data_IF_008904880486
#
_entry.id   IF_008904880486
#
_cell.length_a   1.000
_cell.length_b   1.000
_cell.length_c   1.000
_cell.angle_alpha   90.00
_cell.angle_beta   90.00
_cell.angle_gamma   90.00
#
_symmetry.space_group_name_H-M   'P 1'
#
loop_
_entity.id
_entity.type
_entity.pdbx_description
1 polymer ?
#
# COMPACT_ATOMS: atom_id res chain seq x y z
N UNK A 1 51.85 23.14 -56.46
CA UNK A 1 53.23 23.89 -55.71
C UNK A 1 52.56 23.87 -53.87
N UNK A 2 53.85 22.90 -53.22
CA UNK A 2 54.55 22.98 -51.55
C UNK A 2 53.15 23.17 -50.76
N UNK A 3 52.81 21.67 -49.87
CA UNK A 3 53.94 21.59 -48.70
C UNK A 3 53.56 22.21 -47.45
N UNK A 4 53.11 21.44 -46.12
CA UNK A 4 53.42 21.69 -45.49
C UNK A 4 52.64 22.89 -44.09
N UNK A 5 52.21 22.45 -42.96
CA UNK A 5 53.28 21.26 -41.95
C UNK A 5 51.72 20.72 -40.32
N UNK A 6 51.90 19.67 -39.68
CA UNK A 6 51.77 19.15 -38.95
C UNK A 6 51.56 20.46 -37.48
N UNK A 7 50.43 20.39 -37.03
CA UNK A 7 50.82 20.24 -34.70
C UNK A 7 49.92 20.30 -34.50
N UNK A 8 50.09 18.67 -33.40
CA UNK A 8 49.33 18.51 -32.37
C UNK A 8 49.40 19.74 -31.24
N UNK A 9 48.49 19.59 -30.13
CA UNK A 9 48.64 19.12 -28.74
C UNK A 9 48.45 17.95 -28.10
N UNK A 10 48.61 17.44 -27.61
CA UNK A 10 48.58 16.40 -26.19
C UNK A 10 47.87 17.56 -24.99
N UNK A 11 46.85 17.25 -23.60
CA UNK A 11 47.24 15.68 -23.50
C UNK A 11 45.80 16.57 -22.21
N UNK A 12 45.07 15.68 -21.58
CA UNK A 12 45.09 15.70 -20.28
C UNK A 12 43.86 15.13 -19.87
N UNK A 13 43.60 13.71 -19.97
CA UNK A 13 42.84 12.90 -18.90
C UNK A 13 43.13 12.66 -17.41
N UNK A 14 41.99 12.51 -16.45
CA UNK A 14 42.40 12.26 -15.07
C UNK A 14 42.78 10.81 -15.09
N UNK A 15 43.49 10.30 -14.47
CA UNK A 15 44.29 8.89 -13.93
C UNK A 15 44.11 8.91 -12.90
N UNK A 16 42.70 8.30 -12.42
CA UNK A 16 42.56 7.45 -11.15
C UNK A 16 43.19 6.34 -10.97
N UNK A 17 44.50 6.27 -10.14
CA UNK A 17 45.13 5.66 -9.99
C UNK A 17 44.29 3.54 -8.91
N UNK A 18 44.62 2.83 -9.71
CA UNK A 18 44.64 1.51 -8.92
C UNK A 18 45.32 0.95 -7.62
N UNK A 19 45.01 0.96 -7.02
CA UNK A 19 45.82 -0.25 -5.55
C UNK A 19 45.04 -1.44 -5.08
N UNK A 20 45.76 -1.94 -4.68
CA UNK A 20 45.76 -3.50 -4.93
C UNK A 20 45.20 -4.37 -4.08
N UNK A 21 44.83 -5.60 -4.29
CA UNK A 21 44.42 -7.16 -4.02
C UNK A 21 45.17 -7.23 -2.84
N UNK A 22 44.41 -7.68 -2.22
CA UNK A 22 45.11 -8.90 -0.86
C UNK A 22 44.29 -8.74 0.62
N UNK A 23 44.22 -9.27 1.57
CA UNK A 23 44.05 -10.67 2.49
C UNK A 23 43.43 -10.95 2.21
N UNK A 24 43.33 -12.60 1.96
CA UNK A 24 41.95 -13.83 2.28
C UNK A 24 42.68 -14.46 3.95
N UNK A 25 41.43 -14.00 4.87
CA UNK A 25 41.43 -14.65 6.29
C UNK A 25 40.07 -15.40 6.22
N UNK A 26 40.57 -16.62 6.25
CA UNK A 26 39.57 -17.72 6.50
C UNK A 26 38.76 -17.80 8.21
N UNK A 27 37.78 -17.75 8.19
CA UNK A 27 36.93 -17.74 9.66
C UNK A 27 36.35 -19.21 9.48
N UNK A 28 36.53 -20.05 10.13
CA UNK A 28 36.60 -21.89 10.15
C UNK A 28 35.04 -21.53 11.29
N UNK A 29 34.74 -22.92 10.32
CA UNK A 29 33.37 -22.87 11.13
C UNK A 29 33.82 -23.96 12.20
N UNK A 30 32.42 -23.69 13.34
CA UNK A 30 32.66 -24.12 14.63
C UNK A 30 30.90 -24.91 14.76
N UNK A 31 30.80 -25.77 14.44
CA UNK A 31 28.98 -26.36 14.47
C UNK A 31 29.23 -27.08 15.70
N UNK A 32 28.55 -26.53 16.98
CA UNK A 32 28.20 -27.01 18.05
C UNK A 32 26.73 -27.40 18.24
N UNK A 33 26.38 -28.95 18.03
CA UNK A 33 25.08 -29.12 18.02
C UNK A 33 25.15 -29.57 19.94
N UNK A 34 24.14 -28.72 21.06
CA UNK A 34 23.17 -29.19 22.17
C UNK A 34 22.73 -29.81 21.97
N UNK A 35 22.09 -31.02 22.33
CA UNK A 35 20.21 -31.80 22.57
C UNK A 35 19.55 -31.08 23.45
N UNK A 36 18.30 -31.19 22.97
CA UNK A 36 16.90 -30.85 24.03
C UNK A 36 17.24 -31.60 25.30
N UNK A 37 16.45 -31.11 26.30
CA UNK A 37 15.52 -32.42 27.19
C UNK A 37 14.60 -31.33 28.02
N UNK A 38 13.33 -32.13 27.92
CA UNK A 38 11.70 -31.16 28.23
C UNK A 38 11.68 -31.28 30.11
N UNK A 39 11.29 -30.82 30.24
CA UNK A 39 10.56 -30.81 31.71
C UNK A 39 9.25 -29.53 31.52
N UNK A 40 8.01 -29.40 32.28
CA UNK A 40 7.37 -30.36 32.81
C UNK A 40 5.58 -29.57 32.74
N UNK A 41 4.78 -29.95 32.46
CA UNK A 41 3.34 -29.82 32.74
C UNK A 41 3.31 -29.61 34.75
N UNK A 42 3.00 -28.76 34.80
CA UNK A 42 1.62 -28.68 36.09
C UNK A 42 0.71 -27.94 35.69
N UNK A 43 -0.55 -28.48 35.67
CA UNK A 43 -1.87 -28.22 36.21
C UNK A 43 -1.76 -28.24 37.60
N UNK A 44 -2.72 -27.09 38.29
CA UNK A 44 -4.01 -27.18 38.74
C UNK A 44 -4.15 -26.44 39.98
N UNK A 45 -5.19 -25.79 40.52
CA UNK A 45 -6.73 -26.07 39.87
C UNK A 45 -6.83 -24.69 41.10
N UNK A 46 -8.43 -24.77 40.75
CA UNK A 46 -9.18 -24.32 41.30
C UNK A 46 -9.43 -24.13 43.28
N UNK A 47 -9.88 -22.98 43.67
CA UNK A 47 -10.78 -22.65 44.99
C UNK A 47 -10.93 -21.53 44.93
N UNK A 48 -12.21 -20.88 44.67
CA UNK A 48 -13.33 -21.06 45.43
C UNK A 48 -13.46 -20.62 46.67
N UNK A 49 -14.11 -19.51 47.11
CA UNK A 49 -15.23 -19.56 48.26
C UNK A 49 -14.27 -18.83 49.29
N UNK A 50 -15.33 -17.54 49.69
CA UNK A 50 -15.82 -17.23 50.69
C UNK A 50 -16.39 -15.72 51.11
N UNK A 51 -17.43 -15.55 50.93
CA UNK A 51 -18.01 -14.21 51.35
C UNK A 51 -18.14 -14.12 53.03
N UNK A 52 -18.02 -13.14 53.78
CA UNK A 52 -18.43 -12.56 54.53
C UNK A 52 -18.62 -11.29 54.53
N UNK A 53 -19.64 -10.14 54.60
CA UNK A 53 -21.28 -10.12 55.45
C UNK A 53 -20.58 -8.95 55.67
N UNK A 54 -21.42 -7.91 55.33
CA UNK A 54 -21.93 -6.37 56.17
C UNK A 54 -21.39 -6.40 57.39
N UNK A 55 -21.12 -5.02 57.55
CA UNK A 55 -21.32 -4.10 58.63
C UNK A 55 -21.71 -2.58 58.18
N UNK A 56 -23.04 -2.61 58.58
CA UNK A 56 -23.66 -1.42 58.11
C UNK A 56 -22.96 0.23 59.17
N UNK A 57 -22.84 1.05 58.78
CA UNK A 57 -22.32 2.40 59.81
C UNK A 57 -23.08 3.47 59.14
N UNK A 58 -24.34 3.99 59.19
CA UNK A 58 -24.54 5.13 58.88
C UNK A 58 -24.33 6.37 59.57
N UNK A 59 -23.49 7.40 58.87
CA UNK A 59 -22.91 8.24 59.43
C UNK A 59 -23.99 9.70 58.21
N UNK A 60 -24.14 10.51 58.46
CA UNK A 60 -25.38 11.70 58.11
C UNK A 60 -24.35 12.53 57.05
N UNK A 61 -24.87 11.84 56.09
CA UNK A 61 -24.41 12.85 54.71
C UNK A 61 -24.89 13.98 54.13
N UNK A 62 -24.79 14.96 54.57
CA UNK A 62 -24.91 16.19 54.38
C UNK A 62 -25.57 16.28 52.82
N UNK A 63 -26.30 16.65 52.32
CA UNK A 63 -26.67 16.72 50.60
C UNK A 63 -26.07 17.87 50.29
N UNK A 64 -25.36 17.51 49.52
CA UNK A 64 -24.71 18.44 48.28
C UNK A 64 -25.50 18.10 47.11
N UNK A 65 -26.52 19.30 46.93
CA UNK A 65 -27.36 19.51 45.92
C UNK A 65 -26.27 19.71 44.67
N UNK A 66 -25.82 18.74 43.87
CA UNK A 66 -25.58 19.24 42.46
C UNK A 66 -26.38 19.98 41.72
N UNK A 67 -26.31 20.96 41.09
CA UNK A 67 -26.55 21.79 40.16
C UNK A 67 -26.28 21.13 38.80
N UNK A 68 -27.38 20.25 38.26
CA UNK A 68 -27.28 19.72 36.55
C UNK A 68 -27.43 21.37 35.75
N UNK A 69 -26.15 21.15 35.22
CA UNK A 69 -25.95 22.39 34.12
C UNK A 69 -26.88 22.02 32.87
N UNK A 70 -27.45 22.75 31.91
CA UNK A 70 -28.13 22.18 31.44
C UNK A 70 -27.26 21.21 30.11
N UNK A 71 -27.72 20.56 30.24
CA UNK A 71 -27.24 19.02 29.00
C UNK A 71 -27.37 20.10 27.53
N UNK A 72 -26.40 20.23 27.32
CA UNK A 72 -26.71 20.78 25.73
C UNK A 72 -27.00 19.45 24.81
N UNK A 73 -28.53 19.78 24.52
CA UNK A 73 -29.12 18.49 23.19
C UNK A 73 -28.49 18.84 22.43
N UNK A 74 -27.21 18.26 21.91
CA UNK A 74 -26.78 18.59 20.43
C UNK A 74 -27.81 18.21 19.85
N UNK A 75 -28.48 18.45 18.76
CA UNK A 75 -29.44 18.50 17.44
C UNK A 75 -28.94 16.87 17.02
N UNK A 76 -30.10 15.74 17.02
CA UNK A 76 -29.92 14.76 16.35
C UNK A 76 -29.39 15.23 14.85
N UNK A 77 -28.58 14.58 14.86
CA UNK A 77 -27.69 14.72 13.16
C UNK A 77 -28.61 13.52 13.08
N UNK A 78 -29.64 13.46 11.88
CA UNK A 78 -30.41 12.33 11.49
C UNK A 78 -29.30 11.25 10.47
N UNK A 79 -27.88 11.80 10.60
CA UNK A 79 -26.71 11.52 9.66
C UNK A 79 -25.29 11.55 10.76
N UNK A 80 -24.66 9.64 10.53
CA UNK A 80 -23.75 9.47 11.23
C UNK A 80 -22.51 9.26 10.37
N UNK A 81 -21.22 10.44 10.58
CA UNK A 81 -20.41 10.14 9.77
C UNK A 81 -19.55 8.43 10.41
N UNK A 82 -18.84 8.38 8.81
CA UNK A 82 -18.02 6.90 9.00
C UNK A 82 -17.13 7.41 10.50
N UNK A 83 -16.85 6.41 10.75
CA UNK A 83 -15.59 6.31 12.45
C UNK A 83 -14.52 6.04 11.99
N UNK A 84 -14.40 5.41 10.56
CA UNK A 84 -12.89 5.29 9.74
C UNK A 84 -13.11 5.17 8.17
N UNK A 85 -12.16 5.74 7.24
CA UNK A 85 -12.05 5.47 6.65
C UNK A 85 -10.90 4.78 6.24
N UNK A 86 -10.71 3.43 5.25
CA UNK A 86 -9.42 2.30 5.26
C UNK A 86 -9.41 2.67 3.75
N UNK A 87 -8.34 3.18 2.96
CA UNK A 87 -8.10 3.02 1.56
C UNK A 87 -7.21 1.94 1.39
N UNK A 88 -7.55 1.51 0.10
CA UNK A 88 -6.40 0.64 -0.38
C UNK A 88 -5.05 1.09 -0.61
N UNK A 89 -3.75 0.73 -1.17
CA UNK A 89 -2.62 1.79 -1.38
C UNK A 89 -2.21 1.34 -3.14
N UNK A 90 -2.45 0.33 -3.85
CA UNK A 90 -1.99 0.72 -5.30
C UNK A 90 -3.05 0.72 -5.54
N UNK A 91 -2.87 1.82 -6.15
CA UNK A 91 -4.22 2.33 -7.78
C UNK A 91 -5.24 3.41 -6.75
N UNK A 92 -5.24 3.62 -5.39
CA UNK A 92 -5.60 4.66 -4.49
C UNK A 92 -5.04 5.67 -4.07
N UNK A 93 -4.14 5.46 -3.33
CA UNK A 93 -2.91 6.65 -2.96
C UNK A 93 -2.37 6.85 -3.85
N UNK A 94 -1.76 6.34 -4.55
CA UNK A 94 -0.98 6.45 -5.79
C UNK A 94 -1.20 5.84 -6.75
N UNK A 95 -0.77 6.58 -8.48
CA UNK A 95 -1.31 5.27 -9.67
C UNK A 95 0.31 3.89 -9.59
N UNK A 96 0.33 3.36 -8.37
CA UNK A 96 1.53 2.91 -8.53
C UNK A 96 2.21 1.59 -9.51
N UNK A 97 1.04 1.00 -10.28
CA UNK A 97 1.75 0.01 -11.17
C UNK A 97 2.38 1.55 -12.42
N UNK A 98 1.41 2.48 -12.71
CA UNK A 98 1.51 3.42 -13.99
C UNK A 98 2.90 3.60 -13.77
N UNK A 99 2.92 4.83 -12.38
CA UNK A 99 3.60 5.42 -12.12
C UNK A 99 4.62 4.98 -11.14
N UNK A 100 4.84 4.13 -10.56
CA UNK A 100 6.01 3.50 -9.73
C UNK A 100 6.60 2.28 -10.99
N UNK A 101 5.72 0.97 -10.38
CA UNK A 101 6.51 0.10 -11.07
C UNK A 101 6.89 -0.05 -12.83
N UNK A 102 6.30 0.09 -13.38
CA UNK A 102 6.50 0.39 -14.90
C UNK A 102 7.66 1.49 -15.34
N UNK A 103 7.96 2.39 -14.38
CA UNK A 103 8.55 3.19 -14.54
C UNK A 103 10.23 2.99 -14.07
N UNK A 104 10.17 1.75 -12.97
CA UNK A 104 11.12 1.18 -12.37
C UNK A 104 11.57 -0.06 -13.30
N UNK A 105 10.48 -0.52 -13.90
CA UNK A 105 11.22 -1.26 -15.00
C UNK A 105 11.90 -0.82 -15.99
N UNK A 106 11.42 0.39 -16.59
CA UNK A 106 12.11 0.81 -17.54
C UNK A 106 13.64 1.14 -17.50
N UNK A 107 13.78 1.76 -16.04
CA UNK A 107 14.65 2.46 -15.50
C UNK A 107 15.96 1.20 -15.24
N UNK A 108 15.27 -0.03 -14.78
CA UNK A 108 16.43 -0.95 -14.68
C UNK A 108 16.62 -1.87 -16.37
N UNK A 109 15.92 -1.86 -17.18
CA UNK A 109 15.86 -2.43 -18.79
C UNK A 109 17.04 -1.36 -18.68
N UNK A 110 16.93 -0.12 -18.70
CA UNK A 110 18.18 1.02 -19.48
C UNK A 110 19.57 1.02 -18.53
N UNK A 111 19.33 0.63 -16.93
CA UNK A 111 20.62 0.49 -16.28
C UNK A 111 21.30 -1.06 -16.94
N UNK A 112 20.77 -1.69 -17.14
CA UNK A 112 21.23 -2.89 -17.84
C UNK A 112 21.77 -3.27 -19.69
N UNK A 113 21.67 -1.69 -20.18
CA UNK A 113 21.69 -1.58 -21.48
C UNK A 113 20.63 -1.68 -22.32
N UNK A 114 19.54 -2.60 -21.71
CA UNK A 114 18.41 -2.87 -22.75
C UNK A 114 18.06 -1.97 -23.65
N UNK A 115 17.69 -1.89 -24.62
CA UNK A 115 17.23 -0.83 -25.58
C UNK A 115 15.14 -1.50 -25.58
N UNK A 116 15.09 -1.97 -24.37
CA UNK A 116 13.35 -2.05 -23.88
C UNK A 116 12.62 -0.80 -22.93
N UNK A 117 11.54 -0.14 -23.79
CA UNK A 117 10.36 0.21 -22.37
C UNK A 117 9.29 0.07 -22.99
N UNK A 118 8.57 -0.07 -21.63
CA UNK A 118 7.53 -0.21 -21.70
C UNK A 118 6.50 1.05 -21.40
N UNK A 119 5.83 1.32 -22.56
CA UNK A 119 4.52 2.04 -22.91
C UNK A 119 3.24 1.67 -21.48
N UNK A 120 2.24 3.15 -21.37
CA UNK A 120 1.57 2.64 -20.41
C UNK A 120 0.64 1.15 -20.87
N UNK A 121 -0.13 1.18 -22.07
CA UNK A 121 -0.67 0.58 -22.75
C UNK A 121 0.09 -0.55 -22.82
N UNK A 122 0.80 -0.79 -22.91
CA UNK A 122 1.92 -2.54 -22.83
C UNK A 122 2.18 -2.57 -21.72
N UNK A 123 2.21 -1.81 -20.70
CA UNK A 123 2.35 -2.77 -19.55
C UNK A 123 0.93 -3.24 -18.82
N UNK A 124 -0.31 -2.30 -18.98
CA UNK A 124 -1.51 -2.66 -18.94
C UNK A 124 -1.73 -4.06 -19.20
N UNK A 125 -1.39 -4.56 -20.60
CA UNK A 125 -1.42 -5.47 -21.40
C UNK A 125 -0.66 -6.99 -20.29
N UNK A 126 0.27 -6.21 -20.40
CA UNK A 126 1.41 -7.47 -19.27
C UNK A 126 1.06 -7.45 -17.76
N UNK A 127 0.31 -6.39 -16.97
CA UNK A 127 -0.10 -6.89 -16.22
C UNK A 127 -1.27 -8.32 -16.14
N UNK A 128 -1.73 -8.52 -16.79
CA UNK A 128 -2.53 -9.72 -17.22
C UNK A 128 -1.38 -11.24 -16.63
N UNK A 129 -0.50 -10.70 -16.92
CA UNK A 129 0.72 -11.52 -16.66
C UNK A 129 1.26 -11.38 -15.68
N UNK A 130 0.60 -12.31 -14.31
CA UNK A 130 0.90 -12.26 -12.99
C UNK A 130 2.50 -12.05 -12.49
N UNK A 131 2.73 -11.66 -11.76
CA UNK A 131 4.42 -11.42 -11.26
C UNK A 131 5.62 -10.95 -11.93
N UNK A 132 6.48 -9.90 -11.33
CA UNK A 132 7.38 -9.30 -12.29
C UNK A 132 8.45 -9.89 -12.85
N UNK A 133 8.73 -11.15 -12.54
CA UNK A 133 9.65 -11.69 -13.24
C UNK A 133 8.95 -12.76 -14.18
N UNK A 134 8.15 -13.25 -14.12
CA UNK A 134 6.80 -14.15 -15.15
C UNK A 134 6.70 -13.25 -16.28
N UNK A 135 6.32 -11.77 -16.37
CA UNK A 135 6.09 -10.53 -17.06
C UNK A 135 7.63 -10.32 -17.84
N UNK A 136 8.42 -10.41 -17.21
CA UNK A 136 9.62 -9.95 -17.81
C UNK A 136 9.85 -11.05 -18.60
N UNK A 137 10.02 -12.62 -18.12
CA UNK A 137 9.89 -13.80 -18.72
C UNK A 137 9.09 -13.99 -20.23
N UNK A 138 7.77 -13.67 -20.03
CA UNK A 138 7.03 -14.03 -21.27
C UNK A 138 7.26 -12.86 -22.50
N UNK A 139 7.78 -11.35 -21.87
CA UNK A 139 8.09 -10.16 -22.62
C UNK A 139 9.28 -10.44 -23.08
N UNK A 140 10.49 -10.97 -22.75
CA UNK A 140 11.51 -10.99 -23.44
C UNK A 140 11.45 -12.41 -24.06
N UNK A 141 10.61 -13.82 -24.25
CA UNK A 141 10.50 -15.00 -24.47
C UNK A 141 10.04 -14.39 -26.17
N UNK A 142 9.28 -13.51 -26.11
CA UNK A 142 8.64 -13.01 -27.38
C UNK A 142 9.46 -12.35 -28.22
N UNK A 143 10.43 -11.37 -28.03
CA UNK A 143 11.26 -10.75 -28.16
C UNK A 143 13.06 -11.23 -28.80
N UNK A 144 12.90 -12.64 -28.50
CA UNK A 144 14.44 -12.95 -27.86
C UNK A 144 15.42 -13.38 -28.96
N UNK A 145 15.04 -13.05 -29.92
CA UNK A 145 15.06 -13.40 -32.10
C UNK A 145 15.81 -11.72 -32.22
N UNK A 146 15.58 -11.46 -31.41
CA UNK A 146 15.56 -9.61 -32.30
C UNK A 146 16.27 -9.19 -31.95
N UNK A 147 17.36 -8.55 -32.85
CA UNK A 147 18.61 -7.93 -32.15
C UNK A 147 18.46 -6.19 -31.65
N UNK A 148 19.51 -5.73 -31.05
CA UNK A 148 20.74 -6.28 -30.01
C UNK A 148 20.01 -7.14 -28.90
N UNK A 149 18.81 -7.43 -28.47
CA UNK A 149 18.55 -8.03 -27.96
C UNK A 149 18.89 -9.67 -27.79
N UNK A 150 18.89 -9.92 -28.94
CA UNK A 150 19.36 -11.44 -28.81
C UNK A 150 20.49 -11.70 -28.28
N UNK A 151 21.79 -10.94 -28.57
CA UNK A 151 23.05 -11.14 -28.04
C UNK A 151 22.96 -10.63 -26.68
N UNK A 152 22.14 -10.40 -26.13
CA UNK A 152 22.07 -9.93 -24.57
C UNK A 152 21.21 -10.48 -23.82
N UNK A 153 20.14 -11.63 -24.13
CA UNK A 153 19.73 -12.48 -23.67
C UNK A 153 20.15 -13.88 -23.70
N UNK A 154 20.63 -14.38 -22.64
CA UNK A 154 20.75 -15.69 -22.56
C UNK A 154 20.44 -16.72 -22.97
N UNK A 155 21.29 -17.73 -23.77
CA UNK A 155 20.41 -18.92 -24.46
C UNK A 155 19.82 -20.15 -23.42
N UNK A 156 20.83 -20.55 -21.97
CA UNK A 156 20.47 -21.25 -21.32
C UNK A 156 19.42 -20.98 -20.81
N UNK A 157 18.61 -21.85 -20.13
CA UNK A 157 17.13 -21.95 -18.72
C UNK A 157 17.51 -20.93 -17.80
N UNK A 158 18.84 -21.99 -17.18
CA UNK A 158 18.81 -21.34 -15.34
C UNK A 158 19.91 -20.44 -15.96
N UNK A 159 20.39 -19.30 -17.05
CA UNK A 159 21.28 -18.50 -17.01
C UNK A 159 20.29 -17.53 -17.26
N UNK A 160 19.38 -17.90 -18.00
CA UNK A 160 17.96 -16.77 -18.33
C UNK A 160 16.81 -16.30 -17.04
N UNK A 161 16.76 -17.50 -16.10
CA UNK A 161 16.33 -17.64 -14.98
C UNK A 161 16.75 -16.45 -13.96
N UNK A 162 18.21 -16.13 -14.42
CA UNK A 162 19.30 -15.52 -12.98
C UNK A 162 19.38 -14.63 -13.66
N UNK A 163 19.44 -14.12 -14.55
CA UNK A 163 19.13 -12.86 -15.57
C UNK A 163 17.87 -12.01 -15.20
N UNK A 164 16.41 -12.65 -15.19
CA UNK A 164 15.28 -12.44 -14.78
C UNK A 164 15.41 -12.08 -13.52
N UNK A 165 15.95 -12.56 -12.58
CA UNK A 165 15.96 -12.33 -10.86
C UNK A 165 16.98 -11.19 -10.37
N UNK A 166 17.88 -11.16 -11.60
CA UNK A 166 18.49 -9.80 -11.02
C UNK A 166 17.96 -8.97 -11.77
N UNK A 167 17.46 -8.26 -12.73
CA UNK A 167 16.56 -7.31 -13.13
C UNK A 167 15.38 -7.26 -12.18
N UNK A 168 14.54 -8.15 -11.67
CA UNK A 168 13.67 -7.89 -10.55
C UNK A 168 13.82 -7.45 -9.25
N UNK A 169 15.44 -7.99 -8.71
CA UNK A 169 15.53 -7.26 -7.52
C UNK A 169 16.13 -6.04 -7.64
N UNK A 170 16.80 -5.91 -8.71
CA UNK A 170 17.04 -4.67 -9.39
C UNK A 170 15.70 -3.25 -9.14
N UNK A 171 15.07 -3.64 -10.03
CA UNK A 171 13.46 -3.15 -10.19
C UNK A 171 13.16 -3.16 -8.75
N UNK A 172 13.33 -3.66 -8.16
CA UNK A 172 12.68 -3.38 -6.55
C UNK A 172 13.61 -2.69 -5.54
N UNK A 173 14.27 -2.64 -5.94
CA UNK A 173 15.46 -1.85 -5.10
C UNK A 173 15.02 -0.56 -5.52
N UNK A 174 15.44 0.59 -6.99
CA UNK A 174 14.99 1.34 -7.57
C UNK A 174 13.64 1.48 -7.44
N UNK A 175 12.05 0.75 -6.88
CA UNK A 175 11.35 0.68 -6.34
C UNK A 175 11.01 1.74 -4.96
N UNK A 176 12.08 1.47 -4.15
CA UNK A 176 11.87 1.57 -3.22
C UNK A 176 13.02 3.32 -3.10
N UNK A 177 13.90 3.63 -4.32
CA UNK A 177 14.22 4.33 -4.18
C UNK A 177 12.95 5.44 -4.61
N UNK A 178 12.52 5.58 -5.59
CA UNK A 178 11.41 6.21 -6.11
C UNK A 178 10.34 6.78 -5.16
N UNK A 179 10.09 6.16 -4.15
CA UNK A 179 8.83 6.15 -3.01
C UNK A 179 9.72 6.88 -2.10
N UNK A 180 11.31 6.50 -1.69
CA UNK A 180 11.63 7.69 -0.55
C UNK A 180 12.40 8.65 -1.13
N UNK A 181 12.11 8.68 -2.56
CA UNK A 181 12.47 10.58 -3.47
C UNK A 181 11.26 10.94 -3.36
N UNK A 182 9.74 10.42 -2.74
CA UNK A 182 8.65 11.13 -3.10
C UNK A 182 8.13 11.24 -4.93
N UNK A 183 8.85 10.79 -5.55
CA UNK A 183 8.41 10.52 -7.15
C UNK A 183 7.33 9.90 -7.85
N UNK A 184 6.55 9.69 -6.49
CA UNK A 184 5.03 8.90 -7.26
C UNK A 184 3.84 9.83 -6.37
N UNK A 185 3.11 10.94 -7.30
CA UNK A 185 2.00 11.28 -6.86
C UNK A 185 0.81 11.01 -6.24
N UNK A 186 0.43 11.22 -5.02
CA UNK A 186 -0.68 10.85 -4.53
C UNK A 186 -1.68 10.96 -6.08
N UNK A 187 -2.77 10.04 -6.19
CA UNK A 187 -4.08 10.01 -6.92
C UNK A 187 -4.66 11.70 -6.10
N UNK A 188 -5.87 12.77 -7.28
CA UNK A 188 -6.57 13.44 -6.91
C UNK A 188 -7.57 13.45 -5.57
N UNK A 189 -7.29 14.45 -4.21
CA UNK A 189 -7.78 14.24 -3.57
C UNK A 189 -7.44 13.17 -2.50
N UNK A 190 -6.73 12.49 -2.18
CA UNK A 190 -6.13 12.03 -1.49
C UNK A 190 -5.79 12.12 -0.38
N UNK A 191 -4.83 13.17 -0.49
CA UNK A 191 -4.18 14.54 0.88
C UNK A 191 -5.25 14.82 1.31
N UNK A 192 -6.51 15.67 0.48
CA UNK A 192 -7.61 16.30 0.73
C UNK A 192 -8.37 15.22 2.00
N UNK A 193 -9.08 14.16 1.00
CA UNK A 193 -10.19 13.48 2.01
C UNK A 193 -9.64 13.05 3.41
N UNK A 194 -8.48 12.37 3.63
CA UNK A 194 -7.53 12.06 4.79
C UNK A 194 -7.14 13.56 5.78
N UNK A 195 -6.93 14.43 4.96
CA UNK A 195 -7.04 15.44 6.20
C UNK A 195 -8.28 15.62 6.88
N UNK A 196 -9.22 16.00 6.13
CA UNK A 196 -10.85 16.33 6.17
C UNK A 196 -11.06 15.07 7.14
N UNK A 197 -11.08 14.10 6.96
CA UNK A 197 -11.32 12.40 7.98
C UNK A 197 -11.01 12.33 9.61
N UNK A 198 -9.95 13.08 9.38
CA UNK A 198 -8.85 13.49 10.76
C UNK A 198 -9.28 14.51 11.47
N UNK A 199 -9.56 15.44 10.69
CA UNK A 199 -10.41 16.67 11.32
C UNK A 199 -11.64 16.76 12.09
N UNK A 200 -12.40 15.76 11.04
CA UNK A 200 -13.65 15.58 11.91
C UNK A 200 -13.37 14.16 12.70
N UNK A 201 -12.50 13.38 13.05
CA UNK A 201 -12.31 12.28 14.44
C UNK A 201 -12.88 10.89 13.48
N UNK A 202 -12.80 11.00 12.67
CA UNK A 202 -12.40 9.75 11.86
C UNK A 202 -11.10 9.10 11.94
N UNK A 203 -10.85 8.21 11.76
CA UNK A 203 -9.86 7.31 11.86
C UNK A 203 -9.71 7.10 10.34
N UNK A 204 -8.34 7.12 10.34
CA UNK A 204 -7.70 6.34 8.88
C UNK A 204 -6.87 5.33 8.59
N UNK A 205 -6.96 4.65 7.80
CA UNK A 205 -6.11 3.19 7.45
C UNK A 205 -5.57 3.04 5.80
N UNK A 206 -4.46 2.80 6.13
CA UNK A 206 -4.24 1.93 4.48
C UNK A 206 -4.37 0.18 4.58
N UNK A 207 -4.98 -0.29 3.66
CA UNK A 207 -5.46 -2.01 3.73
C UNK A 207 -4.97 -2.42 2.34
N UNK A 208 -3.41 -3.41 2.49
CA UNK A 208 -2.95 -3.37 1.11
C UNK A 208 -2.73 -5.13 1.09
N UNK A 209 -2.81 -5.65 -0.39
CA UNK A 209 -2.06 -6.86 -0.20
C UNK A 209 -0.04 -6.86 -0.88
N UNK A 210 0.08 -5.62 -1.25
CA UNK A 210 1.47 -5.23 -1.56
C UNK A 210 2.35 -5.61 0.05
N UNK A 211 3.43 -5.14 -0.31
CA UNK A 211 4.80 -5.56 0.60
C UNK A 211 4.58 -4.21 1.90
N UNK A 212 4.71 -4.52 3.38
CA UNK A 212 4.10 -3.58 4.15
C UNK A 212 5.38 -2.62 4.33
N UNK A 213 6.39 -2.88 3.77
CA UNK A 213 8.17 -1.90 3.15
C UNK A 213 7.35 -0.80 2.77
N UNK A 214 6.48 -1.45 1.35
CA UNK A 214 6.51 -0.64 0.82
C UNK A 214 5.36 0.67 0.68
N UNK A 215 4.26 -0.08 1.52
CA UNK A 215 3.12 0.73 2.05
C UNK A 215 3.28 2.04 2.90
N UNK A 216 4.13 1.16 3.88
CA UNK A 216 4.85 2.24 4.95
C UNK A 216 5.61 3.39 4.54
N UNK A 217 6.13 3.08 3.08
CA UNK A 217 7.30 4.06 2.74
C UNK A 217 6.65 5.23 1.69
N UNK A 218 5.62 4.37 1.45
CA UNK A 218 4.33 5.39 0.40
C UNK A 218 3.60 6.71 1.28
N UNK A 219 3.31 5.73 2.59
CA UNK A 219 2.20 6.91 3.20
C UNK A 219 3.76 7.83 4.19
N UNK A 220 4.53 7.24 4.38
CA UNK A 220 5.79 7.96 5.51
C UNK A 220 6.09 9.42 4.33
N UNK A 221 6.13 9.15 3.04
CA UNK A 221 6.92 9.70 1.89
C UNK A 221 5.77 11.09 1.53
N UNK A 222 4.54 10.35 1.05
CA UNK A 222 3.33 11.03 0.40
C UNK A 222 2.79 11.80 1.35
N UNK A 223 2.05 10.93 2.71
CA UNK A 223 1.37 11.56 3.70
C UNK A 223 2.40 12.08 5.22
N UNK A 224 3.33 12.67 4.98
CA UNK A 224 4.41 12.49 5.95
C UNK A 224 3.70 13.73 6.99
N UNK A 225 2.80 14.14 7.15
CA UNK A 225 1.98 15.15 8.50
C UNK A 225 0.88 14.25 8.54
N UNK A 226 0.34 13.27 7.95
CA UNK A 226 -0.19 12.17 8.93
C UNK A 226 0.09 10.73 9.02
N UNK A 227 1.67 10.47 8.61
CA UNK A 227 2.17 9.15 8.90
C UNK A 227 2.11 8.77 10.22
N UNK A 228 2.00 9.55 11.42
CA UNK A 228 1.87 9.00 12.55
C UNK A 228 0.35 8.12 12.98
N UNK A 229 -0.28 9.12 12.24
CA UNK A 229 -2.03 8.49 12.40
C UNK A 229 -2.62 7.66 11.48
N UNK A 230 -1.86 6.87 10.25
CA UNK A 230 -2.50 6.41 9.42
C UNK A 230 -1.41 4.97 9.73
N UNK A 231 -2.19 3.86 10.47
CA UNK A 231 -1.95 2.54 10.81
C UNK A 231 -1.62 1.90 9.17
N UNK A 232 -0.62 1.17 9.01
CA UNK A 232 -1.05 0.25 7.83
C UNK A 232 -0.73 -1.15 8.09
N UNK A 233 -2.04 -2.14 6.94
CA UNK A 233 -2.04 -3.52 7.38
C UNK A 233 -1.70 -3.71 5.68
N UNK A 234 -0.79 -4.35 5.73
CA UNK A 234 -0.44 -4.62 4.47
C UNK A 234 0.38 -6.34 4.25
N UNK A 235 0.25 -6.72 3.44
CA UNK A 235 1.00 -7.78 3.64
C UNK A 235 0.68 -9.65 3.62
N UNK A 236 1.39 -10.21 4.34
CA UNK A 236 0.91 -11.58 4.82
C UNK A 236 0.82 -11.41 6.19
N UNK A 237 -0.08 -10.07 7.23
CA UNK A 237 -0.52 -9.54 8.18
C UNK A 237 -1.73 -10.28 8.11
N UNK A 238 -2.53 -11.18 7.04
CA UNK A 238 -3.33 -11.47 7.13
C UNK A 238 -3.08 -12.93 6.17
N UNK A 239 -3.87 -14.10 6.56
CA UNK A 239 -3.99 -15.28 5.67
C UNK A 239 -4.53 -15.66 4.61
N UNK A 240 -5.34 -14.82 4.35
CA UNK A 240 -6.45 -14.90 3.55
C UNK A 240 -6.15 -13.24 2.86
N UNK A 241 -5.75 -13.46 1.35
CA UNK A 241 -5.42 -11.73 0.89
C UNK A 241 -7.13 -11.56 -0.05
N UNK A 242 -7.50 -10.42 -0.32
CA UNK A 242 -8.30 -9.90 -0.94
C UNK A 242 -8.55 -10.91 -2.26
N UNK A 243 -9.98 -11.51 -2.25
CA UNK A 243 -11.50 -10.91 -2.21
C UNK A 243 -11.28 -11.40 -0.83
N UNK A 244 -10.84 -11.57 0.14
CA UNK A 244 -10.90 -12.28 1.61
C UNK A 244 -11.20 -10.82 2.66
N UNK A 245 -11.91 -10.92 3.12
CA UNK A 245 -12.53 -9.71 3.83
C UNK A 245 -11.10 -9.57 5.08
N UNK A 246 -10.49 -10.30 5.49
CA UNK A 246 -9.52 -10.95 6.51
C UNK A 246 -8.94 -9.34 7.02
N UNK A 247 -8.02 -8.55 5.47
CA UNK A 247 -7.32 -7.66 5.80
C UNK A 247 -8.27 -5.92 6.36
N UNK A 248 -9.60 -6.25 5.93
CA UNK A 248 -10.62 -4.63 6.49
C UNK A 248 -11.15 -5.09 8.03
N UNK A 249 -11.63 -6.59 8.15
CA UNK A 249 -11.94 -6.89 9.25
C UNK A 249 -10.60 -6.93 10.66
N UNK A 250 -9.32 -7.11 9.61
CA UNK A 250 -8.23 -7.08 10.68
C UNK A 250 -7.84 -5.26 11.17
N UNK A 251 -8.21 -4.19 10.45
CA UNK A 251 -8.05 -2.92 10.75
C UNK A 251 -9.27 -2.17 11.29
N UNK A 252 -10.53 -2.57 11.25
CA UNK A 252 -11.54 -2.16 11.76
C UNK A 252 -11.38 -2.93 13.36
N UNK A 253 -10.91 -4.28 13.66
CA UNK A 253 -11.01 -4.42 14.71
C UNK A 253 -9.64 -3.96 15.56
N UNK A 254 -8.52 -3.33 14.93
CA UNK A 254 -7.36 -2.70 15.48
C UNK A 254 -7.49 -1.08 15.59
N UNK A 255 -8.53 -0.56 14.82
CA UNK A 255 -9.33 0.65 14.72
C UNK A 255 -10.12 0.85 15.96
N UNK A 256 -10.63 -0.54 16.10
CA UNK A 256 -11.81 -0.61 17.56
C UNK A 256 -13.03 0.48 17.03
N UNK A 257 -13.74 0.31 15.85
CA UNK A 257 -14.50 0.72 14.85
C UNK A 257 -15.64 -0.60 14.50
N UNK A 258 -16.62 -0.30 14.27
CA UNK A 258 -17.88 -1.39 13.45
C UNK A 258 -17.84 -1.09 12.28
N UNK A 259 -17.17 -2.17 11.69
CA UNK A 259 -17.18 -1.79 9.70
C UNK A 259 -18.28 -1.37 9.02
N UNK A 260 -19.92 -1.46 9.74
CA UNK A 260 -21.23 -0.84 9.13
C UNK A 260 -20.85 0.65 9.35
N UNK A 261 -20.08 1.10 9.89
CA UNK A 261 -19.87 2.37 9.92
C UNK A 261 -18.64 2.84 9.42
N UNK A 262 -17.56 1.92 8.20
CA UNK A 262 -16.13 2.18 8.15
C UNK A 262 -17.08 1.98 6.32
N UNK A 263 -16.13 3.52 5.65
CA UNK A 263 -15.65 3.43 4.32
C UNK A 263 -14.43 2.68 3.44
N UNK A 264 -14.62 1.97 2.92
CA UNK A 264 -13.36 1.48 1.90
C UNK A 264 -13.10 2.21 1.27
N UNK A 265 -12.04 2.94 0.51
CA UNK A 265 -11.75 3.18 -0.71
C UNK A 265 -11.00 2.81 -1.59
N UNK A 266 -11.03 2.15 -2.19
CA UNK A 266 -10.94 1.16 -3.50
C UNK A 266 -11.02 1.26 -4.84
N UNK A 267 -10.05 0.91 -5.79
CA UNK A 267 -10.18 1.07 -7.23
C UNK A 267 -10.22 -0.43 -8.00
N UNK A 268 -10.15 -1.87 -7.30
CA UNK A 268 -10.45 -2.79 -8.28
C UNK A 268 -11.61 -3.39 -7.53
N UNK A 269 -12.08 -4.80 -8.44
CA UNK A 269 -13.05 -5.30 -8.36
C UNK A 269 -12.79 -6.73 -7.10
N UNK A 270 -11.34 -6.79 -6.56
CA UNK A 270 -10.88 -8.31 -6.00
C UNK A 270 -10.98 -7.28 -4.52
N UNK A 271 -10.80 -6.21 -4.35
CA UNK A 271 -11.03 -5.25 -3.34
C UNK A 271 -11.96 -4.51 -2.84
N UNK A 272 -12.86 -4.24 -3.77
CA UNK A 272 -14.17 -3.94 -3.87
C UNK A 272 -15.11 -5.35 -2.94
N UNK A 273 -14.80 -6.49 -3.49
CA UNK A 273 -15.63 -7.78 -2.79
C UNK A 273 -14.81 -7.72 -1.77
N UNK A 274 -13.82 -7.59 -1.06
CA UNK A 274 -13.31 -7.16 -0.26
C UNK A 274 -13.79 -7.10 0.81
N UNK A 275 -13.96 -5.55 0.92
CA UNK A 275 -14.74 -4.32 1.45
C UNK A 275 -16.00 -4.56 1.78
N UNK A 276 -16.46 -4.95 1.03
CA UNK A 276 -18.33 -5.86 0.60
C UNK A 276 -18.34 -7.14 1.92
N UNK A 277 -17.73 -8.04 1.35
CA UNK A 277 -17.17 -9.05 2.47
C UNK A 277 -17.06 -9.03 4.03
N UNK A 278 -16.50 -7.50 4.26
CA UNK A 278 -16.32 -6.91 5.64
C UNK A 278 -17.69 -6.10 6.23
N UNK A 279 -18.24 -6.23 5.58
CA UNK A 279 -20.05 -5.61 5.80
C UNK A 279 -19.53 -3.88 5.84
N UNK A 280 -18.54 -3.37 5.07
CA UNK A 280 -18.50 -2.22 4.72
C UNK A 280 -19.15 -1.46 3.70
N UNK A 281 -19.45 -0.14 3.48
CA UNK A 281 -19.24 1.25 2.50
C UNK A 281 -18.34 0.69 1.78
N UNK A 282 -18.31 0.66 0.52
CA UNK A 282 -16.89 0.73 -0.62
C UNK A 282 -17.46 1.80 -1.75
N UNK A 283 -16.62 2.91 -1.49
CA UNK A 283 -16.30 3.68 -2.96
C UNK A 283 -15.13 3.44 -4.13
N UNK A 284 -15.49 2.99 -4.73
CA UNK A 284 -14.32 2.93 -6.07
C UNK A 284 -14.17 3.88 -6.95
N UNK A 285 -13.13 4.26 -6.82
CA UNK A 285 -12.12 5.28 -7.27
C UNK A 285 -11.30 4.59 -8.53
N UNK A 286 -12.03 4.50 -9.84
CA UNK A 286 -11.20 3.76 -10.62
C UNK A 286 -9.55 4.09 -11.25
N UNK A 287 -8.54 3.29 -10.93
CA UNK A 287 -7.37 3.24 -11.50
C UNK A 287 -7.06 3.01 -12.43
N UNK A 288 -6.29 3.72 -13.45
CA UNK A 288 -6.18 3.10 -14.59
C UNK A 288 -6.02 1.65 -15.35
N UNK A 289 -5.86 1.42 -14.82
CA UNK A 289 -5.77 -0.69 -15.25
C UNK A 289 -7.02 -0.82 -14.74
N UNK A 290 -7.72 -0.41 -14.43
CA UNK A 290 -9.17 -1.02 -13.43
C UNK A 290 -10.31 -0.54 -14.11
N UNK A 291 -10.25 0.26 -15.05
CA UNK A 291 -11.35 1.26 -15.70
C UNK A 291 -12.57 0.09 -16.19
N UNK A 292 -12.24 -0.97 -16.61
CA UNK A 292 -13.12 -1.92 -17.34
C UNK A 292 -13.56 -3.29 -16.40
N UNK A 293 -13.25 -2.65 -14.96
CA UNK A 293 -13.71 -4.24 -14.53
C UNK A 293 -15.15 -3.75 -13.83
N UNK A 294 -15.93 -4.76 -13.34
CA UNK A 294 -17.60 -4.70 -12.76
C UNK A 294 -17.01 -4.39 -11.35
N UNK A 295 -17.60 -3.26 -11.29
CA UNK A 295 -18.09 -2.54 -10.33
C UNK A 295 -19.51 -2.30 -9.76
N UNK A 296 -20.12 -3.47 -10.03
CA UNK A 296 -21.95 -3.02 -10.18
C UNK A 296 -22.20 -3.53 -8.19
N UNK A 297 -21.28 -4.08 -7.58
CA UNK A 297 -21.47 -4.27 -6.38
C UNK A 297 -21.17 -2.49 -5.51
N UNK A 298 -20.29 -2.15 -5.82
CA UNK A 298 -20.30 -0.45 -5.37
C UNK A 298 -21.08 -0.11 -4.95
N UNK A 299 -21.01 0.46 -3.38
CA UNK A 299 -22.16 1.73 -3.30
C UNK A 299 -21.93 3.05 -4.12
N UNK A 300 -20.59 2.93 -5.13
CA UNK A 300 -20.78 4.33 -5.83
C UNK A 300 -19.16 3.88 -6.21
N UNK A 301 -19.15 4.85 -7.47
CA UNK A 301 -18.16 4.53 -8.26
C UNK A 301 -17.62 6.04 -8.89
N UNK A 302 -16.30 6.40 -8.83
CA UNK A 302 -15.87 7.57 -9.33
C UNK A 302 -14.35 7.58 -9.98
N UNK A 303 -14.11 8.20 -11.14
CA UNK A 303 -12.93 7.88 -11.87
C UNK A 303 -11.83 8.50 -10.58
N UNK A 304 -11.70 9.56 -9.61
CA UNK A 304 -11.00 9.65 -8.84
C UNK A 304 -11.43 10.28 -7.31
N UNK A 305 -11.52 10.47 -6.62
CA UNK A 305 -11.83 11.67 -5.53
C UNK A 305 -11.56 13.29 -5.57
N UNK A 306 -10.69 13.87 -6.58
CA UNK A 306 -10.99 14.90 -6.92
C UNK A 306 -10.26 15.80 -5.89
N UNK A 307 -9.81 17.39 -6.34
CA UNK A 307 -9.05 18.31 -5.66
C UNK A 307 -10.08 18.97 -5.09
N UNK A 308 -9.73 20.91 -4.49
CA UNK A 308 -10.57 21.21 -4.51
C UNK A 308 -11.25 22.12 -5.83
N UNK A 309 -12.60 22.08 -5.84
CA UNK A 309 -13.33 22.82 -6.70
C UNK A 309 -13.24 21.98 -7.93
N UNK A 310 -13.08 20.87 -7.87
CA UNK A 310 -13.14 19.37 -8.83
C UNK A 310 -13.58 18.25 -8.28
N UNK A 311 -13.91 18.46 -7.04
CA UNK A 311 -14.41 17.18 -6.38
C UNK A 311 -15.26 15.97 -6.95
N UNK A 312 -15.23 14.61 -6.76
CA UNK A 312 -16.18 14.07 -7.06
C UNK A 312 -17.24 13.44 -5.83
N UNK A 313 -16.49 13.98 -3.98
CA UNK A 313 -16.83 13.77 -3.06
C UNK A 313 -16.04 14.41 -1.95
N UNK A 314 -16.20 14.49 -1.07
CA UNK A 314 -15.77 14.53 0.33
C UNK A 314 -16.26 14.38 1.64
N UNK A 315 -15.49 14.28 2.69
CA UNK A 315 -15.96 13.50 3.93
C UNK A 315 -16.84 14.11 4.18
N UNK A 316 -17.98 15.06 3.77
CA UNK A 316 -19.19 15.84 4.24
C UNK A 316 -20.12 14.47 3.80
N UNK A 317 -19.85 13.92 2.57
CA UNK A 317 -21.10 13.49 1.74
C UNK A 317 -21.25 11.53 2.46
N UNK A 318 -20.03 11.48 2.99
CA UNK A 318 -19.86 10.24 3.42
C UNK A 318 -20.98 9.99 4.76
N UNK A 319 -22.01 10.52 4.76
CA UNK A 319 -23.04 9.94 6.31
C UNK A 319 -23.79 9.15 5.92
N UNK A 320 -24.30 8.65 7.17
CA UNK A 320 -25.35 7.39 7.02
C UNK A 320 -26.46 7.73 7.42
N UNK A 321 -28.16 7.62 7.30
CA UNK A 321 -28.32 7.28 6.05
C UNK A 321 -27.99 8.68 5.20
N UNK A 322 -27.34 8.65 3.96
CA UNK A 322 -27.12 9.49 2.94
C UNK A 322 -27.50 9.46 1.90
N UNK A 323 -27.92 10.69 0.83
CA UNK A 323 -28.04 10.79 -0.75
C UNK A 323 -26.80 10.33 -1.64
N UNK A 324 -25.71 10.09 -1.08
CA UNK A 324 -24.24 9.83 -1.57
C UNK A 324 -24.15 8.45 -2.12
N UNK A 325 -25.09 7.46 -1.00
CA UNK A 325 -25.22 5.70 -1.58
C UNK A 325 -26.43 6.12 -2.45
N UNK A 326 -26.96 5.84 -2.95
CA UNK A 326 -28.33 5.71 -3.16
C UNK A 326 -28.34 6.02 -4.64
N UNK A 327 -26.87 6.50 -5.55
CA UNK A 327 -26.81 6.77 -6.81
C UNK A 327 -27.87 7.26 -7.26
N UNK A 328 -27.52 8.54 -8.17
CA UNK A 328 -28.45 9.17 -9.09
C UNK A 328 -29.11 7.62 -10.17
N UNK A 329 -30.53 7.27 -9.71
CA UNK A 329 -30.92 6.34 -10.46
C UNK A 329 -31.59 6.78 -11.78
N UNK A 330 -30.85 8.12 -12.56
CA UNK A 330 -31.26 7.96 -13.84
C UNK A 330 -32.26 8.32 -14.14
N UNK A 331 -33.19 9.30 -13.54
CA UNK A 331 -34.48 9.54 -13.44
C UNK A 331 -34.58 10.93 -13.08
N UNK A 332 -33.84 11.99 -14.11
CA UNK A 332 -33.80 13.42 -13.76
C UNK A 332 -34.08 13.64 -15.50
N UNK A 333 -35.19 14.32 -15.99
CA UNK A 333 -36.14 14.57 -16.91
C UNK A 333 -34.73 14.64 -18.24
#
# INVERSE_FOLDING_TARGET
GACTHRRNPASSAPSWLSLPMSVVAAATRATTSVAARPAALRSSAFATGASAALRAAQGPCVGARRASGPVAVRALRNFDYPEAILFDCDGVLCETERDGHRVTFNMTFKEAGLEHEWSVEQYGDLLKIGGGKERMTHYFSSCAGEEPFATQFPEDNDARRDFIMSLHLRKTDLFLDVVRAGELPLRPGVRRLVKEALANGAKVAVCSTSSEKAVKGIVATMLPEFADQIPVFAGDVVPCKKPAPDIYNLAAARLGVNPARCVVIEDTRIGLLAGKAAGMRVCVTKSIYSEDEDFSSADVVFDCIGEENDERFSFQDLTTPGAFWQGDDGTTE
#
